data_IF_651479365749
#
_entry.id   IF_651479365749
#
_cell.length_a   1.000
_cell.length_b   1.000
_cell.length_c   1.000
_cell.angle_alpha   90.00
_cell.angle_beta   90.00
_cell.angle_gamma   90.00
#
_symmetry.space_group_name_H-M   'P 1'
#
loop_
_entity.id
_entity.type
_entity.pdbx_description
1 polymer ?
#
# COMPACT_ATOMS: atom_id res chain seq x y z
N UNK A 1 -25.85 3.49 9.69
CA UNK A 1 -26.08 4.51 8.76
C UNK A 1 -26.44 5.88 9.17
N UNK A 2 -27.17 5.86 10.00
CA UNK A 2 -27.69 6.89 10.77
C UNK A 2 -26.59 7.84 11.63
N UNK A 3 -25.85 6.59 12.52
CA UNK A 3 -24.90 7.52 13.00
C UNK A 3 -23.61 7.97 12.49
N UNK A 4 -22.88 7.38 11.34
CA UNK A 4 -22.54 8.34 10.40
C UNK A 4 -22.84 9.16 9.51
N UNK A 5 -23.77 9.41 9.24
CA UNK A 5 -24.30 10.55 8.82
C UNK A 5 -24.32 11.50 10.01
N UNK A 6 -24.81 11.43 11.59
CA UNK A 6 -24.87 12.53 12.16
C UNK A 6 -23.31 12.91 12.65
N UNK A 7 -22.08 11.95 12.69
CA UNK A 7 -20.95 12.23 12.61
C UNK A 7 -20.50 13.13 11.49
N UNK A 8 -21.32 12.68 10.27
CA UNK A 8 -20.75 13.51 9.29
C UNK A 8 -21.31 15.13 9.13
N UNK A 9 -22.28 15.02 9.67
CA UNK A 9 -23.34 16.37 9.85
C UNK A 9 -22.74 17.43 10.72
N UNK A 10 -21.75 17.03 12.23
CA UNK A 10 -20.94 17.37 12.64
C UNK A 10 -20.03 17.94 12.69
N UNK A 11 -18.78 17.29 11.50
CA UNK A 11 -18.10 17.14 10.87
C UNK A 11 -18.09 18.98 10.28
N UNK A 12 -19.35 18.56 9.37
CA UNK A 12 -19.59 19.77 8.50
C UNK A 12 -20.51 21.02 9.51
N UNK A 13 -20.88 20.79 10.43
CA UNK A 13 -21.11 22.31 11.29
C UNK A 13 -19.23 22.59 11.98
N UNK A 14 -18.79 21.51 11.85
CA UNK A 14 -16.82 21.74 12.95
C UNK A 14 -16.40 22.89 11.47
N UNK A 15 -16.64 22.31 10.17
CA UNK A 15 -15.27 22.72 9.52
C UNK A 15 -15.96 23.80 9.29
N UNK A 16 -17.71 24.28 8.53
CA UNK A 16 -18.03 25.55 8.75
C UNK A 16 -18.03 26.89 9.24
N UNK A 17 -18.01 26.28 10.86
CA UNK A 17 -18.05 27.23 11.97
C UNK A 17 -16.28 28.05 12.11
N UNK A 18 -15.46 26.55 11.66
CA UNK A 18 -13.99 27.27 12.22
C UNK A 18 -12.84 27.50 10.72
N UNK A 19 -14.06 27.53 9.26
CA UNK A 19 -13.47 27.74 7.95
C UNK A 19 -12.64 26.64 7.51
N UNK A 20 -12.28 25.59 8.26
CA UNK A 20 -11.37 24.60 8.01
C UNK A 20 -11.70 23.66 6.40
N UNK A 21 -11.14 22.96 5.93
CA UNK A 21 -11.20 22.65 4.49
C UNK A 21 -10.13 21.39 4.59
N UNK A 22 -10.58 20.39 4.01
CA UNK A 22 -9.67 18.84 3.74
C UNK A 22 -9.18 18.69 2.66
N UNK A 23 -8.62 18.10 2.30
CA UNK A 23 -7.86 16.89 1.09
C UNK A 23 -8.51 17.37 0.64
N UNK A 24 -9.69 16.55 0.14
CA UNK A 24 -11.11 16.07 -0.95
C UNK A 24 -11.56 17.21 -1.28
N UNK A 25 -11.86 18.55 -0.37
CA UNK A 25 -12.32 19.71 -0.38
C UNK A 25 -11.34 20.50 -1.61
N UNK A 26 -10.03 20.51 -1.41
CA UNK A 26 -9.02 20.96 -1.95
C UNK A 26 -9.14 20.28 -3.48
N UNK A 27 -9.23 19.08 -3.91
CA UNK A 27 -9.37 18.01 -4.63
C UNK A 27 -10.92 18.53 -5.66
N UNK A 28 -11.61 18.76 -4.78
CA UNK A 28 -13.24 19.09 -5.28
C UNK A 28 -12.87 20.51 -6.29
N UNK A 29 -12.14 21.51 -5.33
CA UNK A 29 -12.01 22.96 -5.93
C UNK A 29 -11.38 22.42 -7.04
N UNK A 30 -9.97 22.39 -7.38
CA UNK A 30 -9.42 22.07 -8.12
C UNK A 30 -10.38 21.51 -9.58
N UNK A 31 -10.73 20.23 -9.42
CA UNK A 31 -11.55 19.56 -10.49
C UNK A 31 -12.29 20.55 -10.86
N UNK A 32 -13.49 21.09 -9.82
CA UNK A 32 -14.03 22.19 -10.38
C UNK A 32 -13.00 23.65 -11.23
N UNK A 33 -12.19 24.15 -10.69
CA UNK A 33 -11.32 25.45 -11.63
C UNK A 33 -11.12 24.45 -13.43
N UNK A 34 -10.58 23.26 -13.26
CA UNK A 34 -10.11 22.54 -14.55
C UNK A 34 -11.22 22.70 -15.19
N UNK A 35 -12.43 21.99 -15.12
CA UNK A 35 -13.31 21.74 -15.46
C UNK A 35 -14.09 23.27 -16.19
N UNK A 36 -13.70 24.12 -15.85
CA UNK A 36 -14.19 25.38 -16.46
C UNK A 36 -12.99 25.78 -17.31
N UNK A 37 -12.32 25.50 -17.47
CA UNK A 37 -10.86 26.01 -18.46
C UNK A 37 -11.00 24.33 -19.69
N UNK A 38 -11.36 25.45 -20.77
CA UNK A 38 -11.08 24.93 -22.55
C UNK A 38 -10.06 24.49 -22.55
N UNK A 39 -8.79 24.99 -22.57
CA UNK A 39 -7.73 24.53 -22.23
C UNK A 39 -6.40 24.92 -21.37
N UNK A 40 -5.83 23.67 -20.79
CA UNK A 40 -4.91 24.09 -19.85
C UNK A 40 -4.29 24.92 -20.17
N UNK A 41 -3.63 25.53 -19.35
CA UNK A 41 -2.86 27.27 -19.24
C UNK A 41 -0.76 26.22 -19.37
N UNK A 42 -1.23 25.04 -19.15
CA UNK A 42 0.34 23.90 -19.04
C UNK A 42 0.07 22.53 -20.23
N UNK A 43 1.26 22.90 -20.72
CA UNK A 43 1.54 21.36 -21.37
C UNK A 43 2.48 20.37 -20.41
N UNK A 44 1.48 19.44 -20.17
CA UNK A 44 2.20 17.70 -19.58
C UNK A 44 2.28 17.05 -20.72
N UNK A 45 3.25 16.71 -20.98
CA UNK A 45 3.42 16.03 -22.21
C UNK A 45 3.10 13.93 -21.56
N UNK A 46 4.18 13.50 -20.90
CA UNK A 46 4.34 12.47 -20.02
C UNK A 46 3.73 12.65 -18.43
N UNK A 47 3.44 12.37 -17.26
CA UNK A 47 3.17 11.92 -16.26
C UNK A 47 3.93 9.82 -15.27
N UNK A 48 4.93 10.41 -14.71
CA UNK A 48 4.96 8.98 -14.38
C UNK A 48 4.93 9.06 -12.68
N UNK A 49 3.80 8.36 -12.12
CA UNK A 49 3.69 8.36 -10.90
C UNK A 49 4.07 6.77 -10.19
N UNK A 50 4.96 6.86 -9.20
CA UNK A 50 5.11 6.32 -8.48
C UNK A 50 4.01 5.75 -7.07
N UNK A 51 4.58 4.93 -6.41
CA UNK A 51 3.42 4.40 -5.28
C UNK A 51 2.04 4.73 -5.46
N UNK A 52 1.29 4.65 -6.80
CA UNK A 52 0.18 5.08 -6.60
C UNK A 52 -0.73 4.82 -6.13
N UNK A 53 -0.47 3.53 -4.91
CA UNK A 53 -1.29 3.23 -4.07
C UNK A 53 -2.13 4.01 -2.51
N UNK A 54 -0.98 4.98 -2.88
CA UNK A 54 -1.15 5.91 -1.77
C UNK A 54 -2.36 7.18 -2.02
N UNK A 55 -2.74 7.38 -3.43
CA UNK A 55 -3.60 8.01 -3.70
C UNK A 55 -4.52 7.76 -4.16
N UNK A 56 -5.61 8.75 -3.73
CA UNK A 56 -6.92 8.04 -4.04
C UNK A 56 -7.36 8.14 -5.65
N UNK A 57 -8.71 7.21 -5.91
CA UNK A 57 -9.18 7.47 -7.30
C UNK A 57 -9.44 9.39 -7.74
N UNK A 58 -9.96 9.54 -6.76
CA UNK A 58 -10.13 11.16 -7.36
C UNK A 58 -8.80 12.29 -7.57
N UNK A 59 -7.65 11.86 -6.72
CA UNK A 59 -6.46 12.28 -7.27
C UNK A 59 -5.90 11.82 -8.33
N UNK A 60 -5.83 10.90 -8.32
CA UNK A 60 -5.10 9.93 -10.09
C UNK A 60 -6.45 10.24 -10.64
N UNK A 61 -7.53 10.88 -10.62
CA UNK A 61 -8.45 11.27 -11.83
C UNK A 61 -8.48 13.12 -12.34
N UNK A 62 -8.18 14.04 -10.97
CA UNK A 62 -7.66 15.19 -11.18
C UNK A 62 -6.16 15.52 -11.68
N UNK A 63 -5.23 14.26 -11.72
CA UNK A 63 -4.12 14.03 -12.48
C UNK A 63 -4.05 13.94 -13.95
N UNK A 64 -5.16 12.72 -13.90
CA UNK A 64 -5.38 12.74 -15.65
C UNK A 64 -5.95 13.78 -16.41
N UNK A 65 -6.57 14.50 -15.76
CA UNK A 65 -7.27 15.65 -16.13
C UNK A 65 -6.31 16.92 -16.75
N UNK A 66 -4.81 16.95 -15.93
CA UNK A 66 -4.03 17.92 -16.04
C UNK A 66 -2.88 17.59 -17.06
N UNK A 67 -3.24 16.60 -17.49
CA UNK A 67 -2.08 15.76 -18.44
C UNK A 67 -2.54 15.87 -20.20
N UNK A 68 -1.92 16.60 -20.83
CA UNK A 68 -2.70 16.72 -22.30
C UNK A 68 -2.85 15.37 -22.85
N UNK A 69 -2.21 14.52 -22.67
CA UNK A 69 -2.70 12.26 -22.95
C UNK A 69 -2.89 11.74 -22.17
N UNK A 70 -3.40 11.37 -21.50
CA UNK A 70 -3.99 10.73 -20.35
C UNK A 70 -2.87 9.22 -20.66
N UNK A 71 -2.97 8.97 -21.94
CA UNK A 71 -2.54 7.68 -22.84
C UNK A 71 -0.86 7.68 -22.10
N UNK A 72 -0.28 8.36 -21.67
CA UNK A 72 1.61 8.93 -21.59
C UNK A 72 1.33 8.97 -20.08
N UNK A 73 0.45 8.81 -19.48
CA UNK A 73 0.58 8.35 -17.96
C UNK A 73 1.63 7.10 -17.76
N UNK A 74 2.30 6.89 -16.97
CA UNK A 74 3.29 5.94 -16.63
C UNK A 74 3.06 5.82 -14.94
N UNK A 75 2.42 4.35 -14.89
CA UNK A 75 1.99 4.54 -13.11
C UNK A 75 2.51 3.26 -12.20
N UNK A 76 2.76 3.12 -11.57
CA UNK A 76 3.67 2.21 -10.14
C UNK A 76 3.16 2.26 -9.05
N UNK A 77 3.04 0.85 -8.30
CA UNK A 77 2.97 0.70 -7.16
C UNK A 77 2.37 -0.70 -6.70
N UNK A 78 1.65 -1.32 -5.46
CA UNK A 78 1.58 -1.97 -4.90
C UNK A 78 0.47 -2.27 -4.23
N UNK A 79 -0.22 -3.05 -4.35
CA UNK A 79 -1.68 -3.07 -3.75
C UNK A 79 -1.32 -3.24 -2.42
N UNK A 80 -0.69 -4.62 -1.81
CA UNK A 80 -0.14 -5.16 -0.56
C UNK A 80 0.73 -3.87 0.60
N UNK A 81 0.81 -2.98 -0.04
CA UNK A 81 1.32 -1.56 0.52
C UNK A 81 0.63 -0.77 0.70
N UNK A 82 -0.54 -0.94 0.56
CA UNK A 82 -1.51 0.22 1.16
C UNK A 82 -1.79 0.57 2.67
N UNK A 83 -0.63 1.02 2.66
CA UNK A 83 -0.54 1.53 4.37
C UNK A 83 -1.72 3.02 4.51
N UNK A 84 -1.71 3.77 3.82
CA UNK A 84 -2.90 5.07 3.98
C UNK A 84 -3.87 4.87 4.49
N UNK A 85 -4.22 5.20 5.90
CA UNK A 85 -6.07 5.58 6.47
C UNK A 85 -6.67 5.99 5.29
N UNK A 86 -8.07 5.02 4.95
CA UNK A 86 -8.71 5.55 4.26
C UNK A 86 -8.73 5.38 2.56
N UNK A 87 -7.52 5.51 2.22
CA UNK A 87 -7.15 4.93 1.04
C UNK A 87 -7.52 2.79 0.53
N UNK A 88 -8.08 2.80 -0.17
CA UNK A 88 -8.18 1.60 -0.38
C UNK A 88 -8.08 1.53 -2.02
N UNK A 89 -6.40 0.46 -2.27
CA UNK A 89 -6.50 0.85 -3.94
C UNK A 89 -6.12 -0.46 -4.51
N UNK A 90 -6.81 -0.47 -5.80
CA UNK A 90 -6.61 -1.74 -6.65
C UNK A 90 -6.69 -1.18 -8.25
N UNK A 91 -5.18 -2.13 -8.80
CA UNK A 91 -4.84 -1.73 -10.16
C UNK A 91 -6.32 -2.08 -10.87
N UNK A 92 -7.48 -2.68 -10.66
CA UNK A 92 -8.83 -3.22 -11.04
C UNK A 92 -9.20 -1.81 -11.33
N UNK A 93 -9.38 -0.62 -9.92
CA UNK A 93 -10.12 0.46 -9.58
C UNK A 93 -9.47 1.23 -10.56
N UNK A 94 -8.28 1.17 -10.91
CA UNK A 94 -7.22 3.02 -11.81
C UNK A 94 -8.06 2.16 -13.45
N UNK A 95 -8.03 0.87 -13.79
CA UNK A 95 -8.56 0.57 -15.26
C UNK A 95 -10.03 1.10 -15.53
N UNK A 96 -10.40 0.66 -14.58
CA UNK A 96 -12.13 1.55 -14.64
C UNK A 96 -11.99 3.26 -14.57
N UNK A 97 -11.44 3.39 -13.96
CA UNK A 97 -10.72 4.59 -13.93
C UNK A 97 -10.55 5.23 -15.56
N UNK A 98 -9.73 4.75 -16.18
CA UNK A 98 -9.33 4.90 -17.30
C UNK A 98 -10.66 4.48 -18.64
N UNK A 99 -11.28 3.33 -18.44
CA UNK A 99 -12.59 3.08 -19.03
C UNK A 99 -13.71 3.94 -18.59
N UNK A 100 -14.17 4.32 -17.49
CA UNK A 100 -14.79 5.70 -17.63
C UNK A 100 -14.50 7.32 -18.55
N UNK A 101 -12.84 7.37 -18.27
CA UNK A 101 -12.55 8.17 -19.44
C UNK A 101 -12.76 8.23 -20.56
N UNK A 102 -12.34 6.61 -21.16
CA UNK A 102 -12.55 6.75 -22.33
C UNK A 102 -14.06 6.66 -22.93
N UNK A 103 -15.17 6.74 -22.28
CA UNK A 103 -16.24 7.26 -22.74
C UNK A 103 -16.96 8.37 -22.77
N UNK A 104 -16.01 9.01 -21.98
CA UNK A 104 -16.42 10.86 -21.54
C UNK A 104 -15.49 11.57 -22.85
N UNK A 105 -15.56 11.07 -23.78
CA UNK A 105 -14.79 11.66 -24.57
C UNK A 105 -15.63 12.63 -25.63
N UNK A 106 -16.88 13.85 -25.25
CA UNK A 106 -17.70 14.52 -26.19
C UNK A 106 -15.94 15.73 -26.41
N UNK A 107 -15.13 15.92 -25.81
CA UNK A 107 -14.15 17.24 -25.96
C UNK A 107 -12.71 17.08 -25.81
N UNK A 108 -12.43 15.97 -25.69
CA UNK A 108 -10.86 15.67 -26.17
C UNK A 108 -10.02 15.46 -26.89
N UNK A 109 -9.19 16.28 -27.31
CA UNK A 109 -8.07 15.79 -28.29
C UNK A 109 -7.84 14.73 -28.72
N UNK A 110 -7.83 14.01 -27.87
CA UNK A 110 -7.12 12.68 -27.59
C UNK A 110 -8.38 11.32 -27.21
N UNK A 111 -8.65 10.05 -27.54
CA UNK A 111 -9.51 9.23 -27.49
C UNK A 111 -8.51 8.63 -25.97
N UNK A 112 -8.70 8.61 -24.85
CA UNK A 112 -8.27 7.42 -24.19
C UNK A 112 -8.57 6.32 -23.90
N UNK A 113 -7.11 5.66 -23.62
CA UNK A 113 -7.52 4.56 -23.58
C UNK A 113 -7.36 3.64 -22.56
N UNK A 114 -8.00 2.34 -22.40
CA UNK A 114 -8.30 1.48 -21.67
C UNK A 114 -6.47 1.01 -21.73
N UNK A 115 -6.32 0.78 -20.17
CA UNK A 115 -5.00 -0.33 -20.29
C UNK A 115 -5.06 -1.99 -20.50
N UNK A 116 -4.88 -2.27 -21.78
CA UNK A 116 -5.48 -3.79 -21.87
C UNK A 116 -4.57 -4.79 -21.13
N UNK A 117 -3.01 -4.55 -20.07
CA UNK A 117 -2.60 -5.32 -19.59
C UNK A 117 -1.55 -4.37 -18.39
N UNK A 118 -1.49 -5.45 -16.97
CA UNK A 118 -0.74 -4.83 -15.81
C UNK A 118 0.29 -5.85 -16.01
N UNK A 119 1.41 -4.98 -15.68
CA UNK A 119 2.63 -5.47 -15.90
C UNK A 119 3.14 -5.43 -14.21
N UNK A 120 3.15 -7.52 -14.69
CA UNK A 120 3.64 -7.43 -13.09
C UNK A 120 4.99 -7.93 -12.32
N UNK A 121 5.63 -7.16 -11.56
CA UNK A 121 7.13 -7.63 -11.48
C UNK A 121 7.13 -8.65 -10.29
N UNK A 122 7.59 -9.41 -10.01
CA UNK A 122 7.81 -10.71 -9.23
C UNK A 122 8.95 -11.09 -8.72
N UNK A 123 10.06 -10.08 -9.88
CA UNK A 123 11.68 -11.06 -9.12
C UNK A 123 12.09 -9.83 -7.95
N UNK A 124 12.31 -10.50 -6.57
CA UNK A 124 12.48 -9.42 -5.94
C UNK A 124 14.12 -9.53 -5.89
N UNK A 125 15.03 -8.17 -5.70
CA UNK A 125 16.50 -7.98 -5.85
C UNK A 125 17.50 -7.08 -4.46
N UNK A 126 15.76 -7.22 -3.70
CA UNK A 126 16.23 -6.95 -2.41
C UNK A 126 16.42 -7.14 -1.02
N UNK A 127 15.70 -8.53 -1.28
CA UNK A 127 15.54 -9.24 0.05
C UNK A 127 15.96 -10.94 -0.32
N UNK A 128 15.55 -11.37 0.51
CA UNK A 128 16.30 -12.95 0.51
C UNK A 128 15.05 -13.49 0.13
N UNK A 129 15.06 -15.25 0.05
CA UNK A 129 13.63 -15.90 -0.31
C UNK A 129 13.35 -16.03 1.17
N UNK A 130 13.88 -16.46 2.41
CA UNK A 130 13.59 -16.54 4.12
C UNK A 130 12.53 -15.54 4.20
N UNK A 131 12.76 -14.17 4.23
CA UNK A 131 11.96 -13.23 4.61
C UNK A 131 10.45 -13.07 3.51
N UNK A 132 10.63 -12.97 1.87
CA UNK A 132 10.00 -13.23 1.16
C UNK A 132 8.84 -14.34 1.26
N UNK A 133 9.30 -15.67 1.81
CA UNK A 133 8.04 -16.38 1.95
C UNK A 133 7.28 -16.21 2.96
N UNK A 134 7.94 -15.44 4.28
CA UNK A 134 7.10 -15.30 5.49
C UNK A 134 5.94 -13.84 4.86
N UNK A 135 6.61 -13.08 3.84
CA UNK A 135 5.73 -11.92 3.39
C UNK A 135 4.98 -12.48 2.86
N UNK A 136 5.08 -13.44 1.47
CA UNK A 136 3.92 -14.31 1.18
C UNK A 136 2.61 -14.60 1.81
N UNK A 137 3.07 -15.39 2.28
CA UNK A 137 2.56 -15.95 3.96
C UNK A 137 1.59 -14.72 4.40
N UNK A 138 1.39 -13.74 5.06
CA UNK A 138 0.62 -12.64 5.46
C UNK A 138 0.06 -12.64 4.38
N UNK A 139 0.55 -11.90 3.12
CA UNK A 139 -0.09 -11.67 2.13
C UNK A 139 -1.40 -12.71 1.77
N UNK A 140 -1.12 -13.87 1.56
CA UNK A 140 -2.18 -15.23 1.75
C UNK A 140 -2.83 -14.80 2.02
N UNK A 141 -3.03 -14.67 4.09
CA UNK A 141 -3.74 -14.70 4.77
C UNK A 141 -4.87 -13.19 4.55
N UNK A 142 -3.88 -12.28 4.16
CA UNK A 142 -4.90 -11.00 3.14
C UNK A 142 -5.75 -11.45 2.63
N UNK A 143 -5.41 -12.04 1.19
CA UNK A 143 -5.97 -12.42 0.30
C UNK A 143 -7.29 -13.24 0.79
N UNK A 144 -6.82 -14.28 1.55
CA UNK A 144 -8.17 -15.19 1.99
C UNK A 144 -9.34 -14.58 2.76
N UNK A 145 -8.69 -13.80 3.95
CA UNK A 145 -10.02 -13.55 5.00
C UNK A 145 -10.63 -11.39 3.84
N UNK A 146 -9.48 -11.12 2.94
CA UNK A 146 -10.15 -10.05 2.41
C UNK A 146 -10.10 -9.87 0.67
N UNK A 147 -11.12 -11.01 -0.21
CA UNK A 147 -10.30 -11.35 -1.43
C UNK A 147 -10.57 -10.32 -2.36
N UNK A 148 -11.38 -8.97 -1.82
CA UNK A 148 -12.01 -8.08 -2.64
C UNK A 148 -11.33 -6.67 -2.55
N UNK A 149 -10.07 -6.51 -1.16
CA UNK A 149 -9.52 -5.48 -0.99
C UNK A 149 -8.06 -5.71 -1.90
N UNK A 150 -7.70 -6.46 -2.22
CA UNK A 150 -6.14 -6.76 -3.38
C UNK A 150 -6.30 -7.45 -4.60
N UNK A 151 -5.34 -6.78 -5.41
CA UNK A 151 -5.63 -7.97 -6.34
C UNK A 151 -4.56 -8.70 -6.26
N UNK A 152 -4.74 -10.11 -7.01
CA UNK A 152 -4.25 -11.32 -7.25
C UNK A 152 -2.80 -11.26 -7.97
N UNK A 153 -1.86 -11.26 -7.17
CA UNK A 153 -0.38 -11.08 -7.80
C UNK A 153 0.12 -12.54 -7.49
N UNK A 154 1.15 -12.68 -8.30
CA UNK A 154 1.91 -13.74 -7.94
C UNK A 154 3.25 -13.77 -7.24
N UNK A 155 2.91 -14.24 -6.17
CA UNK A 155 4.08 -14.31 -4.77
C UNK A 155 5.64 -13.56 -5.51
N UNK A 156 6.37 -13.23 -4.93
CA UNK A 156 7.72 -12.90 -4.91
C UNK A 156 8.67 -14.08 -4.65
N UNK A 157 9.43 -13.95 -5.48
CA UNK A 157 10.61 -14.75 -5.95
C UNK A 157 11.78 -13.59 -5.60
N UNK A 158 12.72 -14.34 -4.54
CA UNK A 158 13.84 -13.99 -4.15
C UNK A 158 14.96 -14.37 -5.02
N UNK A 159 16.45 -13.44 -5.35
CA UNK A 159 17.30 -14.44 -5.99
C UNK A 159 18.19 -15.69 -5.00
N UNK A 160 18.19 -15.05 -3.99
CA UNK A 160 19.66 -16.17 -3.12
C UNK A 160 18.12 -16.33 -2.02
N UNK A 161 18.79 -18.20 -1.38
CA UNK A 161 17.77 -18.16 0.00
C UNK A 161 19.08 -17.35 0.87
N UNK A 162 17.88 -17.47 1.92
CA UNK A 162 18.54 -16.46 3.22
C UNK A 162 18.08 -16.85 4.71
N UNK A 163 18.50 -16.33 5.61
CA UNK A 163 17.92 -17.15 6.77
C UNK A 163 16.23 -16.58 7.27
N UNK A 164 15.83 -17.52 7.84
CA UNK A 164 14.60 -17.48 8.49
C UNK A 164 14.11 -16.86 9.71
N UNK A 165 13.16 -16.11 9.39
CA UNK A 165 12.96 -15.03 10.71
C UNK A 165 12.66 -15.50 11.90
N UNK A 166 13.25 -15.20 12.92
CA UNK A 166 13.20 -16.08 14.07
C UNK A 166 12.45 -15.43 15.09
N UNK A 167 11.33 -16.13 15.94
CA UNK A 167 10.91 -15.59 16.94
C UNK A 167 11.97 -15.50 18.50
N UNK A 168 11.92 -14.48 19.48
CA UNK A 168 12.60 -14.51 20.30
C UNK A 168 11.56 -14.59 21.48
N UNK A 169 11.25 -15.17 22.26
CA UNK A 169 10.07 -15.57 23.35
C UNK A 169 10.29 -14.97 24.27
N UNK A 170 11.42 -14.86 24.85
CA UNK A 170 12.21 -14.83 26.61
C UNK A 170 13.49 -14.35 26.39
N UNK A 171 13.40 -13.42 25.63
CA UNK A 171 14.68 -12.38 25.56
C UNK A 171 15.05 -10.92 26.73
N UNK A 172 15.44 -10.98 27.33
CA UNK A 172 15.75 -9.68 28.34
C UNK A 172 16.03 -8.50 27.51
N UNK A 173 15.87 -7.35 27.62
CA UNK A 173 15.98 -6.08 27.03
C UNK A 173 17.32 -5.93 27.15
N UNK A 174 18.47 -6.66 27.70
CA UNK A 174 19.62 -6.20 28.00
C UNK A 174 20.24 -7.18 27.30
N UNK A 175 20.11 -8.29 27.34
CA UNK A 175 20.16 -9.16 26.11
C UNK A 175 19.71 -8.92 24.45
N UNK A 176 18.80 -8.06 23.82
CA UNK A 176 18.57 -8.07 22.76
C UNK A 176 19.53 -6.16 22.84
N UNK A 177 19.50 -6.09 23.63
CA UNK A 177 19.94 -4.69 23.16
C UNK A 177 21.43 -5.17 22.91
N UNK A 178 22.81 -6.15 23.73
CA UNK A 178 23.86 -6.44 23.21
C UNK A 178 23.78 -7.21 21.53
N UNK A 179 22.20 -8.44 21.63
CA UNK A 179 22.53 -8.96 20.24
C UNK A 179 22.56 -7.56 19.31
N UNK A 180 21.38 -6.71 19.22
CA UNK A 180 21.57 -5.43 18.57
C UNK A 180 23.11 -4.77 18.41
N UNK A 181 24.18 -4.67 19.51
CA UNK A 181 25.28 -3.76 20.46
C UNK A 181 26.54 -4.92 18.70
N UNK A 182 26.04 -6.40 19.17
CA UNK A 182 27.23 -7.51 19.02
C UNK A 182 27.70 -7.81 17.32
N UNK A 183 26.19 -6.96 16.36
CA UNK A 183 26.42 -7.68 14.99
C UNK A 183 27.41 -6.07 14.38
N UNK A 184 28.27 -5.72 15.51
CA UNK A 184 29.00 -5.06 14.55
C UNK A 184 29.87 -6.09 13.70
N UNK A 185 29.43 -5.58 12.39
CA UNK A 185 30.62 -5.75 11.17
C UNK A 185 31.62 -5.44 11.76
N UNK A 186 33.10 -6.04 11.71
CA UNK A 186 34.07 -5.88 12.11
C UNK A 186 34.84 -4.79 10.31
N UNK A 187 34.06 -4.36 9.85
CA UNK A 187 34.70 -3.67 8.80
C UNK A 187 34.67 -2.10 9.05
N UNK A 188 33.60 -1.23 9.79
CA UNK A 188 33.67 -0.22 9.26
C UNK A 188 33.23 0.16 11.17
N UNK A 189 33.84 1.68 11.46
CA UNK A 189 33.82 2.67 12.75
C UNK A 189 32.58 3.09 12.72
N UNK A 190 31.14 2.34 11.91
CA UNK A 190 30.12 3.41 12.29
C UNK A 190 29.30 3.26 13.48
N UNK A 191 29.49 4.37 14.09
CA UNK A 191 27.96 4.48 15.18
C UNK A 191 27.01 3.75 14.97
N UNK A 192 26.08 3.16 16.10
CA UNK A 192 24.58 2.18 16.51
C UNK A 192 23.67 2.91 15.15
N UNK A 193 23.14 2.37 14.26
CA UNK A 193 21.99 3.21 14.06
C UNK A 193 21.47 3.57 12.67
N UNK A 194 22.38 2.88 11.48
CA UNK A 194 21.86 3.57 9.93
C UNK A 194 21.30 1.63 9.16
N UNK A 195 21.66 0.62 9.67
CA UNK A 195 21.51 -0.34 9.16
C UNK A 195 20.38 -0.84 9.60
N UNK A 196 19.95 -0.93 11.10
CA UNK A 196 19.74 -1.88 12.16
C UNK A 196 18.29 -0.81 12.42
N UNK A 197 17.11 -1.33 12.39
CA UNK A 197 15.78 -1.15 12.85
C UNK A 197 15.04 -1.47 14.12
N UNK A 198 14.52 -0.81 15.25
CA UNK A 198 13.60 -1.85 15.67
C UNK A 198 12.26 -0.91 15.48
N UNK A 199 11.10 -2.12 14.76
CA UNK A 199 9.49 -1.39 14.30
C UNK A 199 8.87 -1.73 15.55
N UNK A 200 8.17 -1.13 16.11
CA UNK A 200 6.91 -0.56 16.52
C UNK A 200 5.43 -0.77 15.87
N UNK A 201 4.49 -0.96 16.81
CA UNK A 201 3.20 -0.99 16.32
C UNK A 201 2.26 0.23 16.40
N UNK A 202 2.93 1.72 16.95
CA UNK A 202 2.47 2.57 17.07
C UNK A 202 3.27 3.54 17.99
N UNK A 203 2.61 5.05 17.71
CA UNK A 203 3.70 5.92 18.36
C UNK A 203 3.66 5.70 20.33
N UNK A 204 2.69 5.31 20.82
CA UNK A 204 2.82 4.93 22.20
C UNK A 204 3.57 3.85 22.61
N UNK A 205 3.70 2.64 21.52
CA UNK A 205 4.78 1.80 22.07
C UNK A 205 5.92 2.29 21.92
N UNK A 206 6.59 3.40 20.54
CA UNK A 206 8.17 4.16 20.68
C UNK A 206 8.09 4.53 22.00
N UNK A 207 7.27 5.44 22.57
CA UNK A 207 7.75 6.01 23.84
C UNK A 207 7.81 5.10 25.09
N UNK A 208 7.04 3.81 25.18
CA UNK A 208 7.49 2.71 25.92
C UNK A 208 8.61 1.86 25.91
N UNK A 209 9.53 2.43 24.53
CA UNK A 209 10.84 1.58 24.85
C UNK A 209 11.59 1.59 25.76
N UNK A 210 12.17 0.62 26.14
CA UNK A 210 13.10 0.55 27.33
C UNK A 210 14.41 1.64 27.39
N UNK A 211 14.98 2.30 28.31
CA UNK A 211 16.31 3.03 27.54
C UNK A 211 17.21 2.08 27.42
N UNK A 212 17.29 1.11 27.68
CA UNK A 212 18.57 0.27 27.17
C UNK A 212 18.70 -0.10 25.72
N UNK A 213 17.50 -0.03 25.00
CA UNK A 213 17.25 0.04 23.60
C UNK A 213 17.10 1.66 22.86
N UNK A 214 17.08 2.67 23.77
CA UNK A 214 16.78 3.83 23.10
C UNK A 214 17.79 4.52 22.24
N UNK A 215 18.78 4.16 22.41
CA UNK A 215 20.11 4.52 21.67
C UNK A 215 19.85 3.60 20.10
N UNK A 216 19.13 2.93 19.84
CA UNK A 216 18.74 1.95 18.60
C UNK A 216 17.79 3.48 17.84
N UNK A 217 17.77 2.96 16.58
CA UNK A 217 16.28 3.45 15.69
C UNK A 217 15.14 2.89 15.66
N UNK A 218 14.61 3.35 16.03
CA UNK A 218 12.95 3.03 16.84
C UNK A 218 12.08 4.29 15.74
N UNK A 219 11.16 3.25 14.99
CA UNK A 219 10.56 3.24 13.70
C UNK A 219 9.13 2.84 13.87
N UNK A 220 8.03 3.91 13.72
CA UNK A 220 6.78 2.77 13.44
C UNK A 220 6.81 2.35 11.86
N UNK A 221 5.39 1.76 11.71
CA UNK A 221 5.54 1.31 10.04
C UNK A 221 5.07 2.28 9.21
N UNK A 222 4.74 3.11 9.47
CA UNK A 222 4.38 4.87 8.84
C UNK A 222 6.16 5.41 8.73
N UNK A 223 6.28 5.28 9.74
CA UNK A 223 8.16 6.29 9.53
C UNK A 223 8.86 5.67 8.66
N UNK A 224 8.35 3.96 8.80
CA UNK A 224 9.62 3.39 8.11
C UNK A 224 9.45 3.09 6.58
N UNK A 225 8.29 3.63 6.36
CA UNK A 225 8.17 3.74 4.40
C UNK A 225 8.57 4.24 3.83
N UNK A 226 9.20 3.44 2.70
CA UNK A 226 10.21 3.66 1.54
C UNK A 226 11.88 3.70 2.06
N UNK A 227 12.15 2.91 3.30
CA UNK A 227 13.31 2.81 3.99
C UNK A 227 13.36 1.26 4.04
N UNK A 228 14.96 1.12 4.15
CA UNK A 228 15.13 -0.29 3.82
C UNK A 228 16.46 -0.44 5.24
N UNK A 229 16.65 -1.26 5.30
CA UNK A 229 17.60 -2.05 6.03
C UNK A 229 18.05 -3.28 6.16
N UNK A 230 19.11 -3.62 7.06
CA UNK A 230 19.95 -4.98 6.89
C UNK A 230 19.28 -6.13 7.93
N UNK A 231 18.97 -4.95 8.90
CA UNK A 231 18.50 -6.19 10.37
C UNK A 231 17.22 -5.50 10.78
N UNK A 232 15.83 -5.83 10.78
CA UNK A 232 15.16 -5.37 10.98
C UNK A 232 14.17 -6.13 12.54
N UNK A 233 14.30 -5.59 13.98
CA UNK A 233 13.56 -5.94 14.59
C UNK A 233 12.11 -5.72 14.93
N UNK A 234 10.79 -6.49 15.03
CA UNK A 234 9.60 -6.63 15.40
C UNK A 234 9.39 -6.17 16.95
N UNK A 235 9.35 -5.19 17.41
CA UNK A 235 9.17 -5.31 19.08
C UNK A 235 7.96 -5.28 19.54
N UNK A 236 7.62 -6.58 20.28
CA UNK A 236 6.00 -6.17 21.13
C UNK A 236 5.01 -5.97 20.21
N UNK A 237 5.17 -6.24 18.45
CA UNK A 237 4.30 -5.87 17.59
C UNK A 237 2.71 -6.13 17.49
N UNK A 238 2.42 -7.53 18.18
CA UNK A 238 1.17 -7.83 18.12
C UNK A 238 0.48 -7.72 19.64
N UNK A 239 1.37 -6.93 20.49
CA UNK A 239 1.38 -6.67 22.01
C UNK A 239 0.38 -5.82 22.15
N UNK A 240 0.88 -4.63 21.44
CA UNK A 240 0.79 -3.41 21.43
C UNK A 240 -0.51 -3.60 19.90
N UNK A 241 -1.00 -4.15 19.32
CA UNK A 241 -1.86 -4.20 18.01
C UNK A 241 -2.90 -3.50 18.92
N UNK A 242 -3.96 -2.63 18.40
CA UNK A 242 -5.53 -2.03 18.61
C UNK A 242 -6.27 -3.23 17.96
N UNK A 243 -5.95 -3.94 17.09
CA UNK A 243 -6.70 -5.37 16.27
C UNK A 243 -7.19 -6.63 17.09
N UNK A 244 -7.04 -6.70 18.54
CA UNK A 244 -7.05 -8.11 19.25
C UNK A 244 -7.93 -9.06 18.98
N UNK A 245 -9.19 -8.66 18.79
CA UNK A 245 -10.04 -9.62 18.74
C UNK A 245 -9.86 -9.90 16.99
N UNK A 246 -9.46 -9.57 16.32
CA UNK A 246 -9.00 -9.79 14.68
C UNK A 246 -7.78 -10.70 14.46
N UNK A 247 -7.25 -10.56 15.70
CA UNK A 247 -5.66 -11.17 15.71
C UNK A 247 -6.36 -12.56 16.06
N UNK A 248 -7.27 -13.12 16.84
CA UNK A 248 -7.64 -14.35 17.11
C UNK A 248 -8.35 -15.27 16.17
N UNK A 249 -8.86 -14.85 14.93
CA UNK A 249 -9.25 -15.36 13.92
C UNK A 249 -8.38 -15.67 13.05
N UNK A 250 -7.15 -14.53 12.82
CA UNK A 250 -6.19 -15.14 12.35
C UNK A 250 -5.41 -16.25 13.01
N UNK A 251 -5.34 -16.18 14.52
CA UNK A 251 -4.80 -17.14 15.12
C UNK A 251 -5.16 -18.65 14.93
N UNK A 252 -6.55 -19.08 14.71
CA UNK A 252 -7.31 -19.75 14.34
C UNK A 252 -7.55 -20.09 12.92
N UNK A 253 -6.94 -19.60 11.96
CA UNK A 253 -6.23 -20.19 10.47
C UNK A 253 -5.75 -21.31 10.38
N UNK A 254 -6.46 -22.60 9.55
CA UNK A 254 -5.54 -23.96 9.91
C UNK A 254 -5.57 -23.58 7.90
N UNK A 255 -4.44 -23.73 7.49
CA UNK A 255 -4.43 -24.05 5.72
C UNK A 255 -5.52 -25.33 5.56
N UNK A 256 -6.50 -25.40 4.91
CA UNK A 256 -7.48 -26.51 4.16
C UNK A 256 -6.18 -27.35 3.40
N UNK A 257 -5.73 -28.74 3.80
CA UNK A 257 -5.14 -29.94 3.49
C UNK A 257 -5.79 -30.18 1.84
N UNK A 258 -5.59 -29.79 1.04
CA UNK A 258 -5.82 -30.07 -0.37
C UNK A 258 -5.43 -29.36 -1.45
N UNK A 259 -4.44 -28.99 -1.59
CA UNK A 259 -4.58 -28.49 -3.14
C UNK A 259 -4.19 -29.06 -4.36
N UNK A 260 -4.96 -29.91 -4.32
CA UNK A 260 -5.02 -30.77 -5.52
C UNK A 260 -5.05 -29.50 -6.47
N UNK A 261 -4.04 -29.59 -7.28
CA UNK A 261 -3.75 -28.35 -8.53
C UNK A 261 -4.81 -28.04 -9.45
N UNK A 262 -5.42 -27.35 -9.42
CA UNK A 262 -6.49 -26.63 -9.75
C UNK A 262 -5.36 -25.53 -10.74
N UNK A 263 -5.02 -25.42 -11.63
CA UNK A 263 -4.65 -24.60 -12.78
C UNK A 263 -5.30 -23.26 -12.05
N UNK A 264 -4.17 -22.22 -11.61
CA UNK A 264 -4.87 -21.08 -11.32
C UNK A 264 -4.98 -20.12 -12.97
N UNK A 265 -6.35 -20.51 -13.65
CA UNK A 265 -6.60 -19.85 -14.34
C UNK A 265 -7.02 -17.73 -13.69
N UNK A 266 -6.86 -16.95 -14.42
CA UNK A 266 -7.34 -15.67 -13.66
C UNK A 266 -8.75 -15.37 -14.18
N UNK A 267 -9.50 -15.32 -13.32
CA UNK A 267 -10.81 -15.14 -13.03
C UNK A 267 -10.97 -14.25 -14.49
N UNK A 268 -12.00 -14.73 -15.30
CA UNK A 268 -11.82 -14.81 -16.85
C UNK A 268 -12.60 -13.27 -16.58
N UNK A 269 -11.75 -11.98 -17.32
CA UNK A 269 -12.44 -10.32 -17.24
C UNK A 269 -14.15 -11.33 -17.77
N UNK A 270 -15.01 -10.44 -17.08
CA UNK A 270 -16.52 -10.61 -17.90
C UNK A 270 -16.43 -9.58 -18.51
N UNK A 271 -16.31 -9.61 -20.07
CA UNK A 271 -16.77 -8.38 -21.15
C UNK A 271 -17.46 -7.24 -20.69
N UNK A 272 -17.22 -5.98 -20.54
CA UNK A 272 -18.60 -5.12 -20.46
C UNK A 272 -19.34 -4.67 -21.27
N UNK A 273 -19.27 -5.37 -22.73
CA UNK A 273 -19.26 -5.28 -23.80
C UNK A 273 -20.54 -6.05 -24.46
N UNK A 274 -21.82 -6.03 -24.52
CA UNK A 274 -22.27 -6.98 -25.15
C UNK A 274 -21.77 -6.93 -26.72
N UNK A 275 -21.70 -8.14 -27.72
CA UNK A 275 -21.00 -8.50 -28.84
C UNK A 275 -22.49 -7.86 -29.74
N UNK A 276 -22.21 -6.79 -30.13
CA UNK A 276 -22.88 -6.40 -31.58
C UNK A 276 -23.16 -7.18 -32.37
N UNK A 277 -24.41 -8.03 -32.45
CA UNK A 277 -24.94 -8.84 -33.08
C UNK A 277 -25.00 -8.12 -34.80
N UNK A 278 -24.37 -8.71 -35.56
CA UNK A 278 -23.55 -8.51 -36.60
C UNK A 278 -23.91 -9.77 -37.64
N UNK A 279 -25.77 -9.48 -37.76
CA UNK A 279 -26.80 -9.98 -38.69
C UNK A 279 -27.52 -9.58 -38.92
#
# INVERSE_FOLDING_TARGET
>A
RSEIYSLFCLYQQIRSQKGYFDEEDVLYNLSRRLSKLKVLPWSIHELYGDEIQDFTQAELTLLMKCINDPNAMFLTGDTAQSIMKGVAFRFSDLRSLFHYASRNTVDKQCAVRKPKKIHQLYQNYRSHSGILNLASGVVDLLQFYFPESFDRLPRDSGLFDGPKPTVLESCSVSDLAILLRGNKRKTQPIEFGAHQVILVANEMAKEKIPEELGLALVLTVYEAKGLEFDDVLLYNFFTDSEAYKEWKIISSFTPSSSDSRQENRPLIEVPLEKPCSSQ
#
